data_IF_545795493460
#
_entry.id   IF_545795493460
#
_cell.length_a   1.000
_cell.length_b   1.000
_cell.length_c   1.000
_cell.angle_alpha   90.00
_cell.angle_beta   90.00
_cell.angle_gamma   90.00
#
_symmetry.space_group_name_H-M   'P 1'
#
loop_
_entity.id
_entity.type
_entity.pdbx_description
1 polymer ?
#
# COMPACT_ATOMS: atom_id res chain seq x y z
N UNK A 1 -21.07 -66.34 0.14
CA UNK A 1 -20.68 -64.94 0.97
C UNK A 1 -19.74 -65.07 1.21
N UNK A 2 -18.93 -64.10 0.31
CA UNK A 2 -17.33 -63.66 0.34
C UNK A 2 -17.34 -61.92 0.18
N UNK A 3 -16.46 -61.95 1.10
CA UNK A 3 -15.86 -60.88 1.75
C UNK A 3 -14.47 -60.86 0.85
N UNK A 4 -14.11 -59.29 0.30
CA UNK A 4 -13.49 -59.16 -0.17
C UNK A 4 -12.52 -57.60 0.59
N UNK A 5 -11.57 -58.34 1.51
CA UNK A 5 -10.80 -56.93 2.21
C UNK A 5 -10.18 -56.47 0.84
N UNK A 6 -10.03 -54.72 1.18
CA UNK A 6 -9.14 -54.18 0.32
C UNK A 6 -7.96 -52.95 1.16
N UNK A 7 -6.34 -53.49 0.79
CA UNK A 7 -5.29 -53.07 0.91
C UNK A 7 -4.68 -52.52 -0.47
N UNK A 8 -3.96 -50.99 -0.33
CA UNK A 8 -2.90 -50.86 -0.71
C UNK A 8 -3.30 -50.30 -2.30
N UNK A 9 -2.52 -48.81 -2.96
CA UNK A 9 -1.88 -48.84 -3.90
C UNK A 9 -1.10 -47.33 -3.64
N UNK A 10 0.25 -47.58 -3.70
CA UNK A 10 1.13 -46.25 -3.61
C UNK A 10 1.31 -46.82 -5.50
N UNK A 11 2.47 -45.35 -6.23
CA UNK A 11 2.64 -46.13 -7.70
C UNK A 11 1.59 -45.73 -8.37
N UNK A 12 2.20 -44.09 -8.98
CA UNK A 12 1.91 -43.54 -10.23
C UNK A 12 2.42 -42.31 -10.58
N UNK A 13 3.46 -42.36 -11.22
CA UNK A 13 4.62 -41.20 -11.61
C UNK A 13 5.93 -42.27 -12.63
N UNK A 14 5.37 -43.10 -13.48
CA UNK A 14 6.03 -43.03 -14.62
C UNK A 14 4.91 -43.34 -15.72
N UNK A 15 5.54 -43.06 -17.00
CA UNK A 15 5.07 -43.78 -18.48
C UNK A 15 4.53 -42.49 -19.41
N UNK A 16 4.75 -41.57 -19.60
CA UNK A 16 3.87 -41.36 -21.17
C UNK A 16 4.66 -40.57 -22.38
N UNK A 17 5.51 -41.01 -22.47
CA UNK A 17 6.26 -40.26 -23.68
C UNK A 17 6.24 -41.02 -24.69
N UNK A 18 5.69 -41.23 -26.42
CA UNK A 18 6.17 -41.38 -28.08
C UNK A 18 4.53 -41.27 -27.78
N UNK A 19 3.81 -40.62 -28.61
CA UNK A 19 3.16 -40.43 -30.12
C UNK A 19 2.11 -38.86 -30.34
N UNK A 20 2.92 -38.33 -31.22
CA UNK A 20 2.18 -37.40 -32.23
C UNK A 20 0.87 -37.31 -32.32
N UNK A 21 0.40 -35.52 -32.60
CA UNK A 21 -0.88 -34.95 -32.69
C UNK A 21 -0.34 -34.10 -33.92
N UNK A 22 -1.17 -34.14 -34.76
CA UNK A 22 -0.86 -33.77 -36.22
C UNK A 22 -1.29 -31.97 -36.37
N UNK A 23 -0.26 -31.31 -37.27
CA UNK A 23 -0.75 -30.47 -38.05
C UNK A 23 -1.69 -30.19 -38.92
N UNK A 24 -2.43 -29.40 -39.24
CA UNK A 24 -2.74 -28.87 -40.05
C UNK A 24 -1.96 -27.95 -41.58
N UNK A 25 -2.04 -28.79 -42.42
CA UNK A 25 -1.62 -28.29 -43.70
C UNK A 25 -2.22 -27.61 -44.57
N UNK A 26 -1.91 -25.79 -44.60
CA UNK A 26 -2.46 -25.22 -45.54
C UNK A 26 -1.65 -24.66 -46.75
N UNK A 27 -2.28 -25.36 -47.81
CA UNK A 27 -1.51 -25.44 -49.30
C UNK A 27 -1.51 -24.05 -49.97
N UNK A 28 -0.44 -24.11 -49.94
CA UNK A 28 -0.22 -22.65 -51.24
C UNK A 28 -0.06 -23.05 -52.48
N UNK A 29 -0.74 -22.31 -53.86
CA UNK A 29 0.14 -22.64 -55.72
C UNK A 29 -1.04 -21.77 -56.01
N UNK A 30 -0.35 -21.01 -57.15
CA UNK A 30 -0.47 -19.63 -57.71
C UNK A 30 -0.67 -19.10 -58.64
N UNK A 31 -1.30 -17.61 -59.15
CA UNK A 31 -0.87 -16.89 -60.36
C UNK A 31 -2.03 -16.73 -60.78
N UNK A 32 -1.91 -15.70 -62.50
CA UNK A 32 -1.17 -14.80 -61.74
C UNK A 32 -1.74 -13.34 -62.80
N UNK A 33 -1.19 -12.59 -63.05
CA UNK A 33 -1.40 -11.27 -63.41
C UNK A 33 -2.22 -10.82 -64.60
N UNK A 34 -3.49 -9.88 -64.78
CA UNK A 34 -3.51 -8.76 -65.80
C UNK A 34 -3.97 -7.12 -65.50
N UNK A 35 -3.22 -6.13 -66.35
CA UNK A 35 -3.96 -5.08 -66.30
C UNK A 35 -4.62 -4.43 -66.75
N UNK A 36 -6.08 -3.65 -66.44
CA UNK A 36 -6.50 -2.91 -66.89
C UNK A 36 -6.59 -1.14 -66.27
N UNK A 37 -6.07 -0.47 -67.04
CA UNK A 37 -6.66 0.85 -66.68
C UNK A 37 -7.96 1.32 -67.03
N UNK A 38 -8.52 2.03 -66.20
CA UNK A 38 -10.03 3.22 -66.62
C UNK A 38 -10.01 4.23 -65.94
N UNK A 39 -9.40 5.27 -66.59
CA UNK A 39 -9.50 6.94 -65.95
C UNK A 39 -11.37 7.30 -65.85
N UNK A 40 -11.67 7.67 -65.14
CA UNK A 40 -13.04 8.46 -65.15
C UNK A 40 -12.95 9.75 -64.27
N UNK A 41 -13.26 10.76 -64.42
CA UNK A 41 -12.91 12.42 -64.26
C UNK A 41 -13.71 12.72 -63.64
N UNK A 42 -12.29 13.37 -62.38
CA UNK A 42 -12.50 14.92 -62.11
C UNK A 42 -13.95 15.10 -61.67
N UNK A 43 -14.98 15.15 -60.46
CA UNK A 43 -15.27 16.81 -59.54
C UNK A 43 -15.17 16.93 -58.48
N UNK A 44 -15.53 18.12 -57.74
CA UNK A 44 -15.72 18.57 -56.72
C UNK A 44 -14.22 18.19 -55.47
N UNK A 45 -13.82 19.78 -55.22
CA UNK A 45 -13.88 21.11 -54.01
C UNK A 45 -13.90 20.66 -53.19
N UNK A 46 -13.20 21.70 -52.27
CA UNK A 46 -12.90 22.74 -50.90
C UNK A 46 -12.03 21.42 -50.02
N UNK A 47 -10.70 21.72 -50.00
CA UNK A 47 -9.80 21.51 -48.75
C UNK A 47 -9.98 22.26 -47.73
N UNK A 48 -10.60 22.19 -46.81
CA UNK A 48 -11.03 22.27 -45.77
C UNK A 48 -9.78 21.87 -44.76
N UNK A 49 -8.49 22.48 -44.14
CA UNK A 49 -7.78 22.05 -43.83
C UNK A 49 -7.94 21.76 -42.31
N UNK A 50 -8.62 21.01 -42.17
CA UNK A 50 -8.17 20.44 -40.68
C UNK A 50 -7.16 20.20 -39.83
N UNK A 51 -7.13 21.39 -38.97
CA UNK A 51 -6.17 21.37 -37.91
C UNK A 51 -6.71 19.95 -36.88
N UNK A 52 -5.30 19.30 -36.65
CA UNK A 52 -5.19 17.98 -35.57
C UNK A 52 -4.84 18.65 -34.74
N UNK A 53 -5.29 19.04 -33.75
CA UNK A 53 -5.04 18.96 -32.14
C UNK A 53 -4.33 17.73 -31.69
N UNK A 54 -3.40 17.28 -31.97
CA UNK A 54 -2.18 16.39 -31.48
C UNK A 54 -1.90 16.97 -29.90
N UNK A 55 -2.14 16.03 -28.73
CA UNK A 55 -1.63 16.45 -27.30
C UNK A 55 -2.41 17.09 -26.69
N UNK A 56 -3.41 16.08 -25.88
CA UNK A 56 -4.15 16.64 -24.67
C UNK A 56 -4.76 15.65 -24.36
N UNK A 57 -4.25 14.60 -24.32
CA UNK A 57 -5.28 13.29 -23.53
C UNK A 57 -4.37 12.18 -22.70
N UNK A 58 -2.83 12.20 -22.61
CA UNK A 58 -2.18 11.06 -22.36
C UNK A 58 -1.20 12.17 -21.06
N UNK A 59 -1.82 12.61 -20.18
CA UNK A 59 -1.15 13.15 -18.88
C UNK A 59 -2.23 12.49 -17.65
N UNK A 60 -2.91 11.60 -17.59
CA UNK A 60 -4.16 11.71 -16.26
C UNK A 60 -3.90 10.27 -15.63
N UNK A 61 -3.32 9.48 -15.85
CA UNK A 61 -2.73 7.98 -15.44
C UNK A 61 -1.36 7.45 -15.53
N UNK A 62 -0.10 8.65 -14.62
CA UNK A 62 0.65 8.67 -14.32
C UNK A 62 0.73 9.06 -13.00
N UNK A 63 0.02 9.93 -12.56
CA UNK A 63 0.23 10.54 -11.60
C UNK A 63 -0.55 9.87 -9.88
N UNK A 64 -0.95 9.09 -10.03
CA UNK A 64 -1.36 8.35 -8.97
C UNK A 64 -0.64 7.87 -7.47
N UNK A 65 0.66 7.52 -8.03
CA UNK A 65 1.43 6.68 -7.49
C UNK A 65 2.53 7.64 -6.90
N UNK A 66 2.90 9.03 -7.13
CA UNK A 66 3.62 10.08 -6.29
C UNK A 66 2.99 10.24 -5.43
N UNK A 67 2.61 9.94 -3.85
CA UNK A 67 1.63 10.45 -2.98
C UNK A 67 0.55 10.13 -2.65
N UNK A 68 0.16 9.33 -2.63
CA UNK A 68 -1.07 8.69 -1.67
C UNK A 68 -0.85 8.47 -0.41
N UNK A 69 -1.07 10.03 0.17
CA UNK A 69 -1.22 10.35 2.08
C UNK A 69 -2.83 9.94 2.19
N UNK A 70 -3.73 9.09 2.07
CA UNK A 70 -4.72 8.83 2.47
C UNK A 70 -5.78 9.43 1.64
N UNK A 71 -6.90 10.00 2.75
CA UNK A 71 -8.29 10.61 2.44
C UNK A 71 -7.97 12.53 2.79
N UNK A 72 -8.05 13.47 1.19
CA UNK A 72 -7.63 14.45 1.29
C UNK A 72 -9.00 15.40 2.42
N UNK A 73 -8.26 16.16 3.34
CA UNK A 73 -9.38 16.51 3.98
C UNK A 73 -9.75 17.98 3.39
N UNK A 74 -8.56 18.65 3.36
CA UNK A 74 -8.77 20.25 2.81
C UNK A 74 -7.76 21.02 2.59
N UNK A 75 -7.12 22.06 2.04
CA UNK A 75 -6.33 22.88 1.96
C UNK A 75 -6.53 24.27 3.20
N UNK A 76 -5.33 24.21 3.51
CA UNK A 76 -5.80 25.14 4.90
C UNK A 76 -6.30 26.80 4.64
N UNK A 77 -6.54 27.13 5.49
CA UNK A 77 -7.03 28.92 5.29
C UNK A 77 -6.12 29.46 5.22
N UNK A 78 -5.28 30.69 4.50
CA UNK A 78 -4.83 31.56 4.77
C UNK A 78 -4.73 32.55 5.43
N UNK A 79 -4.87 32.93 6.98
CA UNK A 79 -5.83 34.03 7.01
C UNK A 79 -4.34 35.14 7.68
N UNK A 80 -3.02 34.22 8.68
CA UNK A 80 -2.13 35.12 8.53
C UNK A 80 -1.26 34.47 8.36
N UNK A 81 0.47 35.09 8.91
CA UNK A 81 1.67 34.04 8.58
C UNK A 81 2.20 33.15 7.63
N UNK A 82 1.10 33.43 6.10
CA UNK A 82 1.91 32.27 5.22
C UNK A 82 1.20 31.18 5.64
N UNK A 83 0.58 30.76 6.34
CA UNK A 83 -0.51 29.62 6.76
C UNK A 83 -0.68 29.18 5.27
N UNK A 84 0.03 27.97 4.72
CA UNK A 84 -1.20 27.07 3.78
C UNK A 84 -0.43 25.97 3.65
N UNK A 85 -0.45 25.15 2.39
CA UNK A 85 -0.60 23.77 2.69
C UNK A 85 -1.83 22.60 2.57
N UNK A 86 -1.93 21.40 2.00
CA UNK A 86 -2.83 20.29 1.79
C UNK A 86 -2.85 19.73 3.26
N UNK A 87 -3.89 19.30 4.08
CA UNK A 87 -4.34 18.38 4.99
C UNK A 87 -4.62 16.86 4.37
N UNK A 88 -4.53 15.60 5.27
CA UNK A 88 -4.71 14.66 4.68
C UNK A 88 -4.95 13.70 6.16
N UNK A 89 -5.99 12.92 5.70
CA UNK A 89 -6.02 11.79 7.08
C UNK A 89 -5.39 10.44 6.38
N UNK A 90 -4.63 10.30 7.14
CA UNK A 90 -3.74 8.90 7.32
C UNK A 90 -4.20 7.99 7.14
N UNK A 91 -4.64 7.90 8.54
CA UNK A 91 -5.33 6.72 9.76
C UNK A 91 -6.08 8.20 10.57
N UNK A 92 -6.67 7.24 11.33
CA UNK A 92 -8.15 7.78 12.73
C UNK A 92 -7.12 8.69 13.41
N UNK A 93 -6.30 8.32 13.85
CA UNK A 93 -5.23 9.38 14.14
C UNK A 93 -4.35 10.14 14.01
N UNK A 94 -4.13 9.80 12.91
CA UNK A 94 -2.84 10.93 12.06
C UNK A 94 -2.99 11.35 11.15
N UNK A 95 -2.97 13.33 10.95
CA UNK A 95 -2.77 13.92 9.73
C UNK A 95 -1.51 14.27 8.94
N UNK A 96 -1.76 13.77 7.57
CA UNK A 96 -0.51 14.85 7.09
C UNK A 96 -0.48 15.61 6.60
N UNK A 97 0.35 16.56 6.76
CA UNK A 97 0.58 18.15 6.04
C UNK A 97 1.52 18.03 4.93
N UNK A 98 0.71 18.08 3.72
CA UNK A 98 1.78 18.65 2.00
C UNK A 98 2.31 20.11 2.01
N UNK A 99 3.21 19.84 1.55
CA UNK A 99 3.60 21.19 1.20
C UNK A 99 3.34 22.58 2.19
N UNK A 100 3.44 21.82 3.72
CA UNK A 100 3.38 22.69 4.71
C UNK A 100 4.09 24.28 4.80
N UNK A 101 3.37 25.39 4.80
CA UNK A 101 4.27 26.95 5.04
C UNK A 101 3.97 27.88 6.38
N UNK A 102 4.56 28.19 7.48
CA UNK A 102 4.29 29.26 8.15
C UNK A 102 5.77 30.27 8.44
N UNK A 103 5.21 31.11 8.56
CA UNK A 103 6.92 32.21 8.60
C UNK A 103 7.70 31.98 9.78
N UNK A 104 6.95 31.81 10.88
CA UNK A 104 7.33 31.74 12.40
C UNK A 104 7.39 32.77 12.96
N UNK A 105 6.56 33.75 12.89
CA UNK A 105 6.84 35.40 13.28
C UNK A 105 5.68 35.43 14.37
N UNK A 106 4.65 33.79 14.44
CA UNK A 106 4.12 34.08 15.86
C UNK A 106 4.46 33.77 17.07
N UNK A 107 4.37 34.45 18.24
CA UNK A 107 5.12 34.16 19.40
C UNK A 107 4.70 33.25 20.24
N UNK A 108 3.90 32.87 20.08
CA UNK A 108 2.95 31.63 21.10
C UNK A 108 2.64 30.76 19.40
N UNK A 109 2.87 30.28 18.39
CA UNK A 109 2.13 29.55 17.28
C UNK A 109 2.15 27.73 17.48
N UNK A 110 1.05 27.48 17.92
CA UNK A 110 1.16 26.08 18.15
C UNK A 110 -0.30 25.32 16.79
N UNK A 111 -0.04 23.80 16.77
CA UNK A 111 -1.35 23.01 16.06
C UNK A 111 -2.26 22.74 17.29
N UNK A 112 -3.55 23.13 16.86
CA UNK A 112 -4.55 22.96 17.51
C UNK A 112 -5.44 21.88 16.61
N UNK A 113 -6.35 21.37 17.49
CA UNK A 113 -7.44 20.58 17.28
C UNK A 113 -8.49 20.92 18.23
N UNK A 114 -10.21 20.32 17.75
CA UNK A 114 -11.18 21.42 18.69
C UNK A 114 -12.34 20.51 17.96
N UNK A 115 -13.69 20.18 18.84
CA UNK A 115 -14.79 19.85 18.25
C UNK A 115 -15.96 20.67 18.46
N UNK A 116 -15.33 21.99 18.54
CA UNK A 116 -16.55 23.42 18.53
C UNK A 116 -16.82 23.42 16.99
N UNK A 117 -17.81 24.29 16.61
CA UNK A 117 -17.94 24.98 15.38
C UNK A 117 -17.21 25.43 14.44
N UNK A 118 -16.45 26.35 15.15
CA UNK A 118 -14.84 27.14 14.75
C UNK A 118 -13.55 26.95 15.68
N UNK A 119 -12.18 27.22 14.81
CA UNK A 119 -10.99 27.09 15.76
C UNK A 119 -11.32 27.82 17.29
N UNK A 120 -11.45 27.46 18.46
CA UNK A 120 -11.30 28.04 19.73
C UNK A 120 -10.07 27.85 20.31
N UNK A 121 -9.63 28.59 21.88
CA UNK A 121 -8.80 28.01 22.32
C UNK A 121 -9.62 27.43 23.47
N UNK A 122 -10.43 27.24 23.76
CA UNK A 122 -11.77 26.70 24.61
C UNK A 122 -12.39 25.64 24.47
N UNK A 123 -12.21 23.79 24.66
CA UNK A 123 -12.13 22.86 24.37
C UNK A 123 -11.31 22.41 23.45
N UNK A 124 -10.26 23.55 23.12
CA UNK A 124 -9.30 22.78 22.21
C UNK A 124 -8.19 21.55 22.25
N UNK A 125 -7.81 21.24 22.33
CA UNK A 125 -6.65 20.02 22.67
C UNK A 125 -5.49 20.50 21.64
N UNK A 126 -4.20 20.83 22.15
CA UNK A 126 -3.00 21.49 21.40
C UNK A 126 -1.89 19.99 20.89
N UNK A 127 -1.75 20.17 20.02
CA UNK A 127 -0.88 19.05 19.34
C UNK A 127 0.85 19.25 19.60
N UNK A 128 1.50 18.04 19.31
CA UNK A 128 2.57 18.00 19.28
C UNK A 128 3.02 18.26 18.12
N UNK A 129 4.26 18.87 17.52
CA UNK A 129 5.37 19.09 16.39
C UNK A 129 5.48 17.50 15.79
N UNK A 130 5.72 17.67 14.95
CA UNK A 130 6.66 16.32 13.79
C UNK A 130 7.28 15.72 14.30
N UNK A 131 8.68 16.32 15.93
CA UNK A 131 9.55 16.19 16.33
C UNK A 131 8.87 16.01 18.03
N UNK A 132 7.84 15.67 18.17
CA UNK A 132 7.08 14.66 19.61
C UNK A 132 7.08 16.19 20.50
N UNK A 133 7.37 17.28 20.15
CA UNK A 133 7.62 18.67 21.14
C UNK A 133 6.46 19.58 21.14
N UNK A 134 6.04 19.69 22.50
CA UNK A 134 5.25 20.58 22.73
C UNK A 134 5.77 21.71 22.85
N UNK A 135 6.09 22.27 22.42
CA UNK A 135 7.54 24.06 21.99
C UNK A 135 6.27 25.14 21.34
N UNK A 136 6.73 26.02 21.07
CA UNK A 136 6.20 27.10 19.74
C UNK A 136 6.67 26.31 18.19
N UNK A 137 5.56 26.79 17.46
CA UNK A 137 6.28 25.89 16.17
C UNK A 137 7.33 26.89 15.52
N UNK A 138 8.52 26.53 14.57
CA UNK A 138 8.91 27.20 14.14
C UNK A 138 8.82 27.47 12.66
N UNK A 139 9.40 27.86 12.09
CA UNK A 139 9.13 28.18 10.49
C UNK A 139 8.90 27.20 9.68
N UNK A 140 7.76 27.33 8.47
CA UNK A 140 7.69 25.93 7.91
C UNK A 140 8.12 26.23 6.26
N UNK A 141 8.83 25.45 5.36
CA UNK A 141 8.94 25.89 4.20
C UNK A 141 9.07 24.79 3.27
N UNK A 142 7.51 24.65 2.53
CA UNK A 142 6.90 23.36 1.61
C UNK A 142 7.56 22.41 2.54
N UNK A 143 7.50 21.95 3.60
CA UNK A 143 7.87 20.85 4.42
C UNK A 143 6.60 19.58 4.34
N UNK A 144 6.45 18.45 4.14
CA UNK A 144 5.75 17.76 4.67
C UNK A 144 5.93 17.09 6.51
N UNK A 145 4.62 17.45 6.52
CA UNK A 145 4.37 16.43 7.91
C UNK A 145 3.77 16.24 8.52
N UNK A 146 3.55 14.96 9.79
CA UNK A 146 3.01 14.02 9.76
C UNK A 146 2.72 14.35 11.23
N UNK A 147 1.38 14.73 12.03
CA UNK A 147 0.77 14.98 13.29
C UNK A 147 0.10 14.03 13.71
N UNK A 148 0.22 13.43 15.07
CA UNK A 148 -0.53 12.62 16.06
C UNK A 148 -1.42 13.26 16.49
N UNK A 149 -2.80 12.85 16.74
CA UNK A 149 -4.00 13.59 17.06
C UNK A 149 -3.42 13.04 18.91
N UNK A 150 -4.27 13.74 19.86
CA UNK A 150 -3.75 13.08 21.51
C UNK A 150 -3.89 11.81 21.78
N UNK A 151 -4.07 11.22 22.55
CA UNK A 151 -4.08 9.72 23.16
C UNK A 151 -6.00 9.99 23.53
N UNK A 152 -6.29 9.06 22.65
CA UNK A 152 -7.95 8.84 23.02
C UNK A 152 -8.36 9.48 22.27
N UNK A 153 -8.35 10.67 21.27
CA UNK A 153 -9.00 11.17 20.53
C UNK A 153 -8.68 10.85 18.87
N UNK A 154 -9.62 10.33 18.27
CA UNK A 154 -9.98 10.31 17.10
C UNK A 154 -10.05 11.72 15.68
N UNK A 155 -10.17 11.45 14.44
CA UNK A 155 -10.68 12.10 13.42
C UNK A 155 -11.90 11.90 13.44
N UNK A 156 -12.79 11.40 13.90
CA UNK A 156 -14.47 11.43 14.54
C UNK A 156 -14.68 12.26 15.80
N UNK A 157 -13.97 12.43 16.40
CA UNK A 157 -14.01 13.14 17.54
C UNK A 157 -13.20 15.14 17.51
N UNK A 158 -13.07 15.01 16.97
CA UNK A 158 -12.64 16.55 16.18
C UNK A 158 -13.55 17.44 15.04
N UNK A 159 -13.43 18.76 14.61
CA UNK A 159 -14.24 19.27 13.55
C UNK A 159 -13.27 20.23 12.89
N UNK A 160 -12.18 20.55 13.06
CA UNK A 160 -11.23 21.48 12.71
C UNK A 160 -9.69 20.70 13.03
N UNK A 161 -9.03 21.29 12.27
CA UNK A 161 -7.76 21.51 12.54
C UNK A 161 -6.99 23.05 12.05
N UNK A 162 -6.04 23.51 12.92
CA UNK A 162 -5.19 25.07 13.10
C UNK A 162 -4.65 25.11 13.06
N UNK A 163 -3.83 26.25 13.15
CA UNK A 163 -2.78 26.81 13.58
C UNK A 163 -3.41 28.01 14.07
N UNK A 164 -3.03 27.94 15.74
CA UNK A 164 -3.03 28.90 16.42
C UNK A 164 -2.37 29.58 17.68
N UNK A 165 -2.46 30.83 17.87
CA UNK A 165 -1.51 31.69 18.63
C UNK A 165 -2.44 32.11 19.95
N UNK A 166 -1.55 31.77 21.29
CA UNK A 166 -2.01 31.48 22.25
C UNK A 166 -1.97 33.26 22.57
N UNK A 167 -0.82 33.85 22.38
CA UNK A 167 -0.92 34.74 22.78
C UNK A 167 -1.90 35.97 22.75
N UNK A 168 -2.24 35.94 21.40
CA UNK A 168 -3.21 36.76 20.98
C UNK A 168 -4.47 36.09 20.74
N UNK A 169 -4.71 34.59 20.82
CA UNK A 169 -6.00 33.93 20.50
C UNK A 169 -6.85 34.05 19.08
N UNK A 170 -5.68 34.07 18.30
CA UNK A 170 -5.96 34.14 16.51
C UNK A 170 -5.66 33.27 15.97
N UNK A 171 -6.77 32.70 15.10
CA UNK A 171 -6.52 31.32 14.37
C UNK A 171 -5.79 31.75 13.20
N UNK A 172 -4.57 31.15 12.70
CA UNK A 172 -3.54 31.63 11.95
C UNK A 172 -4.06 31.13 10.28
N UNK A 173 -4.64 29.78 10.18
CA UNK A 173 -5.32 29.55 9.74
C UNK A 173 -5.53 27.72 9.85
N UNK A 174 -6.74 27.32 9.05
CA UNK A 174 -7.52 25.93 9.27
C UNK A 174 -7.94 25.01 8.31
N UNK A 175 -8.52 24.24 8.81
CA UNK A 175 -9.48 23.24 7.61
C UNK A 175 -10.31 22.40 8.79
N UNK A 176 -11.90 22.45 8.14
CA UNK A 176 -12.56 21.54 8.84
C UNK A 176 -12.52 20.28 8.02
N UNK A 177 -13.02 19.44 9.34
CA UNK A 177 -12.94 18.20 9.40
C UNK A 177 -14.83 17.75 9.64
N UNK A 178 -14.51 17.14 8.40
CA UNK A 178 -16.14 16.32 8.52
C UNK A 178 -16.31 15.10 9.18
N UNK A 179 -17.56 14.84 10.13
CA UNK A 179 -17.94 13.53 11.30
C UNK A 179 -18.23 12.53 10.18
N UNK A 180 -18.03 12.77 8.76
CA UNK A 180 -18.88 11.73 7.69
C UNK A 180 -17.35 11.22 7.22
N UNK A 181 -15.92 11.77 7.12
CA UNK A 181 -15.23 11.77 6.56
C UNK A 181 -14.33 10.52 6.28
N UNK A 182 -14.23 9.54 5.34
CA UNK A 182 -14.13 8.31 5.44
C UNK A 182 -12.16 8.40 5.14
N UNK A 183 -11.73 8.19 6.31
CA UNK A 183 -10.35 7.91 6.54
C UNK A 183 -9.94 6.29 6.66
N UNK A 184 -8.63 6.35 6.01
CA UNK A 184 -8.13 4.80 5.87
C UNK A 184 -7.85 4.12 7.05
N UNK A 185 -8.19 2.38 7.07
CA UNK A 185 -7.89 2.10 8.06
C UNK A 185 -7.72 0.31 7.78
N UNK A 186 -6.64 -0.30 8.70
CA UNK A 186 -6.79 -1.44 8.71
C UNK A 186 -7.70 -2.28 8.44
N UNK A 187 -7.81 -2.96 6.66
CA UNK A 187 -8.79 -4.11 6.28
C UNK A 187 -8.09 -5.75 6.85
N UNK A 188 -9.20 -6.27 7.50
CA UNK A 188 -8.83 -7.87 7.73
C UNK A 188 -9.72 -8.30 5.71
N UNK A 189 -9.19 -9.71 5.50
CA UNK A 189 -9.11 -10.27 4.41
C UNK A 189 -9.00 -11.71 5.22
N UNK A 190 -10.00 -12.65 4.10
CA UNK A 190 -10.01 -14.06 4.65
C UNK A 190 -8.46 -14.69 4.65
N UNK A 191 -8.06 -15.70 5.81
CA UNK A 191 -7.13 -16.14 5.76
C UNK A 191 -6.48 -17.43 4.75
N UNK A 192 -5.57 -18.02 4.47
CA UNK A 192 -4.81 -18.93 3.44
C UNK A 192 -5.75 -20.27 4.12
N UNK A 193 -5.79 -20.73 2.85
CA UNK A 193 -6.13 -21.88 2.63
C UNK A 193 -5.89 -22.57 1.75
N UNK A 194 -4.99 -23.58 1.95
CA UNK A 194 -4.26 -25.03 0.56
C UNK A 194 -3.83 -26.24 1.18
N UNK A 195 -2.84 -26.09 0.21
CA UNK A 195 -2.56 -27.57 -0.09
C UNK A 195 -0.43 -27.04 0.82
N UNK A 196 0.09 -28.26 1.13
CA UNK A 196 1.49 -28.06 2.17
C UNK A 196 1.25 -27.50 3.32
N UNK A 197 0.23 -27.69 3.88
CA UNK A 197 -0.29 -27.10 5.61
C UNK A 197 -0.13 -25.39 5.08
N UNK A 198 0.02 -24.84 3.88
CA UNK A 198 -0.52 -23.38 3.99
C UNK A 198 -1.80 -23.25 4.40
N UNK A 199 -2.13 -22.59 5.34
CA UNK A 199 -2.87 -22.27 6.64
C UNK A 199 -2.85 -20.75 7.11
N UNK A 200 -3.27 -19.88 7.50
CA UNK A 200 -3.28 -18.79 8.43
C UNK A 200 -4.78 -18.29 9.03
N UNK A 201 -4.84 -16.92 9.45
CA UNK A 201 -5.57 -16.57 10.06
C UNK A 201 -5.89 -15.56 9.31
N UNK A 202 -7.40 -14.57 9.55
CA UNK A 202 -7.62 -13.88 8.82
C UNK A 202 -6.21 -12.64 8.46
N UNK A 203 -5.85 -12.33 7.63
CA UNK A 203 -4.84 -11.58 7.43
C UNK A 203 -5.52 -10.23 7.37
N UNK A 204 -4.29 -9.05 8.08
CA UNK A 204 -4.54 -7.86 7.93
C UNK A 204 -3.89 -7.04 7.11
N UNK A 205 -4.31 -6.97 6.13
CA UNK A 205 -3.93 -4.97 4.89
C UNK A 205 -3.66 -4.23 6.10
N UNK A 206 -2.37 -3.80 6.23
CA UNK A 206 -1.76 -2.88 8.05
C UNK A 206 -1.69 -1.53 6.69
N UNK A 207 -1.51 -1.05 5.68
CA UNK A 207 -0.90 -0.20 5.05
C UNK A 207 -0.69 -0.62 3.80
N UNK A 208 -0.80 0.71 2.79
CA UNK A 208 -0.53 0.35 1.11
C UNK A 208 -0.03 -0.97 0.98
N UNK A 209 1.78 -1.23 1.37
CA UNK A 209 2.57 -2.09 1.33
C UNK A 209 2.78 -2.84 2.38
N UNK A 210 2.14 -3.23 3.73
CA UNK A 210 2.50 -4.26 4.52
C UNK A 210 1.07 -4.72 4.93
N UNK A 211 1.47 -6.45 4.64
CA UNK A 211 0.41 -7.75 5.31
C UNK A 211 0.91 -8.23 6.49
N UNK A 212 0.01 -8.07 7.38
CA UNK A 212 0.13 -8.89 8.59
C UNK A 212 -0.39 -10.52 8.31
N UNK A 213 -0.19 -11.52 8.61
CA UNK A 213 -0.46 -13.05 8.35
C UNK A 213 -0.77 -13.33 9.74
N UNK A 214 -1.05 -13.91 10.54
CA UNK A 214 -1.13 -14.58 12.18
C UNK A 214 -1.40 -15.68 11.62
N UNK A 215 -0.67 -16.74 12.71
CA UNK A 215 -0.46 -18.24 12.65
C UNK A 215 -0.56 -18.84 11.51
N UNK A 216 0.55 -18.20 10.54
CA UNK A 216 0.92 -19.21 8.79
C UNK A 216 1.81 -20.36 9.57
N UNK A 217 1.53 -21.04 8.92
CA UNK A 217 1.84 -22.61 8.91
C UNK A 217 1.87 -22.97 7.40
N UNK A 218 3.37 -23.90 7.14
CA UNK A 218 3.70 -23.92 5.61
C UNK A 218 4.77 -25.67 6.01
N UNK A 219 4.20 -26.31 5.60
CA UNK A 219 5.34 -27.95 5.53
C UNK A 219 7.14 -28.24 5.35
N UNK A 220 7.14 -26.39 4.36
CA UNK A 220 8.22 -26.25 4.03
C UNK A 220 8.89 -27.81 2.79
N UNK A 221 7.63 -28.74 1.98
CA UNK A 221 8.54 -29.80 1.22
C UNK A 221 8.53 -29.42 0.13
N UNK A 222 8.36 -28.31 -0.55
CA UNK A 222 8.46 -27.96 -1.62
C UNK A 222 9.63 -27.02 -2.25
N UNK A 223 10.34 -27.67 -3.52
CA UNK A 223 11.68 -27.01 -3.56
C UNK A 223 11.51 -25.62 -4.19
N UNK A 224 10.54 -24.88 -4.47
CA UNK A 224 10.71 -23.70 -4.46
C UNK A 224 9.14 -22.75 -4.29
N UNK A 225 8.65 -22.96 -2.91
CA UNK A 225 7.64 -21.83 -2.47
C UNK A 225 8.09 -20.52 -2.42
N UNK A 226 7.30 -20.03 -2.64
CA UNK A 226 7.68 -18.29 -2.36
C UNK A 226 6.68 -17.77 -2.13
N UNK A 227 6.62 -16.60 -1.43
CA UNK A 227 4.81 -15.54 -1.17
C UNK A 227 5.17 -15.15 -2.40
N UNK A 228 3.36 -14.61 -3.01
CA UNK A 228 3.25 -14.62 -4.27
C UNK A 228 2.19 -13.42 -4.20
N UNK A 229 2.42 -12.61 -5.34
CA UNK A 229 1.26 -11.72 -5.62
C UNK A 229 0.96 -11.82 -7.33
N UNK A 230 -0.12 -11.06 -7.64
CA UNK A 230 -0.19 -10.29 -8.86
C UNK A 230 -1.42 -9.95 -8.92
N UNK A 231 -2.12 -9.64 -10.08
CA UNK A 231 -2.86 -8.89 -11.06
C UNK A 231 -4.03 -9.96 -11.11
N UNK A 232 -5.50 -9.97 -11.01
CA UNK A 232 -6.41 -10.96 -11.01
C UNK A 232 -7.14 -11.60 -9.78
N UNK A 233 -7.90 -12.46 -9.89
CA UNK A 233 -8.31 -13.00 -8.85
C UNK A 233 -7.15 -14.37 -8.44
N UNK A 234 -6.71 -15.23 -8.80
CA UNK A 234 -5.86 -16.06 -9.11
C UNK A 234 -4.34 -15.82 -9.29
N UNK A 235 -3.26 -16.43 -8.68
CA UNK A 235 -1.88 -16.17 -9.30
C UNK A 235 -1.95 -17.29 -10.46
N UNK A 236 -0.74 -16.49 -10.97
CA UNK A 236 0.21 -17.12 -12.41
C UNK A 236 1.18 -17.10 -12.26
N UNK A 237 2.03 -17.57 -13.08
CA UNK A 237 3.39 -17.80 -13.21
C UNK A 237 3.84 -16.47 -13.44
N UNK A 238 3.37 -15.39 -14.05
CA UNK A 238 3.49 -14.04 -13.83
C UNK A 238 3.72 -13.03 -13.06
N UNK A 239 3.48 -14.11 -11.72
CA UNK A 239 3.21 -12.75 -10.27
C UNK A 239 4.89 -12.40 -10.31
N UNK A 240 4.48 -11.58 -8.70
CA UNK A 240 5.63 -10.87 -8.40
C UNK A 240 6.01 -11.64 -7.20
N UNK A 241 7.34 -12.36 -6.60
CA UNK A 241 7.86 -12.88 -5.72
C UNK A 241 7.91 -11.72 -4.55
N UNK A 242 7.16 -11.89 -3.17
CA UNK A 242 7.47 -10.95 -1.99
C UNK A 242 8.97 -11.87 -0.97
N UNK A 243 9.25 -10.95 -1.12
CA UNK A 243 10.73 -11.26 0.42
C UNK A 243 9.85 -11.58 1.53
N UNK A 244 10.77 -12.70 2.01
CA UNK A 244 9.75 -12.97 3.62
C UNK A 244 10.31 -12.23 4.76
N UNK A 245 9.79 -12.12 5.97
CA UNK A 245 9.74 -11.43 6.70
C UNK A 245 11.34 -10.65 7.57
N UNK A 246 12.41 -11.66 6.69
CA UNK A 246 13.90 -11.42 6.74
C UNK A 246 14.09 -10.71 5.47
N UNK A 247 13.22 -10.07 4.85
CA UNK A 247 13.51 -9.48 3.65
C UNK A 247 14.19 -10.50 2.74
N UNK A 248 14.21 -11.70 2.29
CA UNK A 248 14.66 -12.84 1.42
C UNK A 248 13.57 -13.59 0.45
N UNK A 249 13.77 -13.48 -0.45
CA UNK A 249 13.04 -14.41 -1.98
C UNK A 249 13.46 -15.50 -1.99
N UNK A 250 14.43 -16.35 -0.81
CA UNK A 250 14.53 -17.73 -1.00
C UNK A 250 13.45 -18.33 -1.00
N UNK A 251 13.68 -19.74 -1.24
CA UNK A 251 12.80 -20.46 -0.87
C UNK A 251 11.82 -20.67 0.45
N UNK A 252 10.79 -20.58 1.01
CA UNK A 252 10.36 -20.23 1.93
C UNK A 252 10.52 -21.89 3.05
N UNK A 253 11.34 -21.70 3.84
CA UNK A 253 11.02 -23.12 4.80
C UNK A 253 9.76 -22.93 5.49
N UNK A 254 10.28 -24.40 6.34
CA UNK A 254 8.95 -24.36 7.15
C UNK A 254 8.29 -23.30 7.95
N UNK A 255 7.32 -23.45 8.50
CA UNK A 255 6.39 -22.01 9.22
C UNK A 255 5.24 -23.21 10.03
N UNK A 256 5.21 -23.06 11.33
CA UNK A 256 4.83 -23.47 12.41
C UNK A 256 3.48 -22.20 13.00
N UNK A 257 2.62 -21.97 12.98
CA UNK A 257 1.65 -20.72 13.50
C UNK A 257 2.60 -19.67 13.64
N UNK A 258 3.34 -18.74 12.82
CA UNK A 258 4.31 -18.20 13.00
C UNK A 258 3.49 -16.40 12.45
N UNK A 259 3.14 -15.99 13.43
CA UNK A 259 2.71 -14.66 12.76
C UNK A 259 3.99 -13.78 12.13
N UNK A 260 3.57 -13.53 10.67
CA UNK A 260 4.79 -12.72 9.83
C UNK A 260 4.18 -11.49 9.30
N UNK A 261 5.06 -10.52 9.42
CA UNK A 261 4.67 -9.35 8.90
C UNK A 261 5.81 -9.10 7.39
N UNK A 262 4.86 -9.19 6.10
CA UNK A 262 5.22 -8.70 4.93
C UNK A 262 5.33 -7.54 4.34
N UNK A 263 6.24 -6.93 3.63
CA UNK A 263 6.61 -5.85 3.24
C UNK A 263 6.19 -5.81 1.60
N UNK A 264 5.40 -5.25 0.76
CA UNK A 264 5.26 -5.15 -1.26
C UNK A 264 6.58 -4.91 -0.97
N UNK A 265 7.33 -5.53 -2.59
CA UNK A 265 8.30 -5.00 -3.35
C UNK A 265 8.60 -3.99 -3.85
N UNK A 266 9.76 -2.68 -3.86
CA UNK A 266 9.85 -1.91 -4.81
C UNK A 266 8.21 -0.98 -4.37
N UNK A 267 7.71 -0.18 -5.32
CA UNK A 267 6.52 0.88 -5.02
C UNK A 267 5.40 -0.04 -5.37
N UNK A 268 5.14 -1.49 -5.27
CA UNK A 268 4.39 -2.20 -5.27
C UNK A 268 3.44 -1.66 -4.13
N UNK A 269 1.61 -1.65 -4.60
CA UNK A 269 1.02 -1.33 -3.45
C UNK A 269 -0.09 -2.84 -3.35
N UNK A 270 -0.73 -3.32 -2.09
CA UNK A 270 -2.37 -3.59 -2.17
C UNK A 270 -3.41 -2.86 -3.40
N UNK A 271 -3.14 -1.72 -3.75
CA UNK A 271 -3.98 -1.35 -5.12
C UNK A 271 -3.72 -2.10 -6.44
N UNK A 272 -2.46 -2.31 -6.57
CA UNK A 272 -2.18 -3.08 -8.01
C UNK A 272 -1.94 -4.57 -7.61
N UNK A 273 -2.43 -5.22 -7.09
CA UNK A 273 -2.61 -6.81 -7.04
C UNK A 273 -4.42 -7.35 -6.24
N UNK A 274 -4.74 -8.44 -6.89
CA UNK A 274 -5.80 -9.06 -6.98
C UNK A 274 -6.05 -10.06 -5.86
N UNK A 275 -5.24 -10.97 -5.22
CA UNK A 275 -4.21 -11.96 -4.42
C UNK A 275 -3.13 -11.88 -4.04
N UNK A 276 -2.53 -12.54 -2.58
CA UNK A 276 -2.09 -12.76 -1.82
C UNK A 276 -1.61 -14.56 -1.89
N UNK A 277 -0.29 -14.99 -2.28
CA UNK A 277 -0.64 -16.35 -1.45
C UNK A 277 1.04 -17.36 -1.49
N UNK A 278 1.11 -18.28 -1.80
CA UNK A 278 1.96 -18.93 -1.59
C UNK A 278 2.22 -20.10 -3.07
N UNK A 279 3.27 -19.45 -3.94
CA UNK A 279 3.50 -20.39 -5.25
C UNK A 279 4.41 -21.23 -5.22
N UNK A 280 4.07 -22.49 -6.08
CA UNK A 280 5.77 -22.75 -6.18
C UNK A 280 6.23 -22.45 -7.45
N UNK A 281 7.39 -21.80 -7.57
CA UNK A 281 7.95 -20.99 -8.79
C UNK A 281 8.58 -22.17 -9.72
N UNK A 282 8.71 -23.17 -8.93
CA UNK A 282 9.45 -24.71 -9.92
C UNK A 282 8.31 -25.55 -10.67
N UNK A 283 7.64 -25.69 -9.76
CA UNK A 283 6.20 -26.72 -10.51
C UNK A 283 4.70 -25.75 -10.94
N UNK A 284 4.78 -24.51 -10.97
CA UNK A 284 3.97 -23.50 -11.19
C UNK A 284 2.79 -23.78 -10.87
N UNK A 285 2.69 -23.78 -9.56
CA UNK A 285 1.24 -24.52 -9.00
C UNK A 285 1.02 -23.55 -7.80
N UNK A 286 -0.33 -23.19 -7.39
CA UNK A 286 -1.33 -22.69 -6.50
C UNK A 286 -0.89 -23.23 -5.37
N UNK A 287 -0.05 -22.95 -4.12
CA UNK A 287 -0.28 -23.45 -2.94
C UNK A 287 -1.56 -23.09 -2.44
N UNK A 288 -2.19 -22.12 -2.08
CA UNK A 288 -3.22 -21.39 -1.45
C UNK A 288 -3.06 -20.16 -1.36
N UNK A 289 -3.66 -19.41 -2.14
CA UNK A 289 -3.86 -17.27 -2.23
C UNK A 289 -5.42 -17.32 -1.76
N UNK A 290 -5.51 -16.03 -1.10
CA UNK A 290 -6.23 -15.05 -0.74
C UNK A 290 -6.71 -14.19 -1.52
N UNK A 291 -7.75 -13.83 -2.31
CA UNK A 291 -8.24 -12.27 -2.83
C UNK A 291 -7.95 -11.15 -2.24
N UNK A 292 -7.48 -10.60 -2.67
CA UNK A 292 -7.26 -9.29 -2.12
C UNK A 292 -8.32 -8.49 -2.65
N UNK A 293 -9.61 -7.37 -2.22
CA UNK A 293 -10.48 -6.96 -2.42
C UNK A 293 -9.93 -5.57 -3.55
N UNK A 294 -10.94 -5.23 -4.76
CA UNK A 294 -10.70 -3.97 -5.59
C UNK A 294 -10.78 -2.86 -4.60
N UNK A 295 -11.84 -2.76 -3.63
CA UNK A 295 -12.18 -1.57 -3.46
C UNK A 295 -11.59 -1.14 -1.81
N UNK A 296 -10.42 -1.11 -1.81
CA UNK A 296 -10.39 -1.08 -0.12
C UNK A 296 -9.61 0.34 -0.20
N UNK A 297 -9.91 1.03 0.91
CA UNK A 297 -8.92 2.26 1.78
C UNK A 297 -8.57 1.90 3.47
N UNK A 298 -7.04 1.52 2.72
CA UNK A 298 -6.18 1.28 3.83
C UNK A 298 -5.19 2.42 4.10
N UNK A 299 -4.62 2.62 4.68
CA UNK A 299 -3.65 3.48 5.06
C UNK A 299 -2.41 3.63 4.29
N UNK A 300 -1.90 4.97 3.78
CA UNK A 300 -0.41 4.95 3.27
C UNK A 300 0.33 4.49 3.76
N UNK A 301 1.61 4.11 3.38
CA UNK A 301 2.70 3.21 3.94
C UNK A 301 3.69 4.56 4.55
N UNK A 302 4.96 3.78 5.58
CA UNK A 302 5.81 4.83 6.16
C UNK A 302 6.81 5.25 5.12
N UNK A 303 7.00 4.46 3.91
CA UNK A 303 8.03 4.62 2.91
C UNK A 303 7.21 5.83 2.22
N UNK A 304 6.19 5.43 1.70
CA UNK A 304 5.04 6.89 0.88
C UNK A 304 5.09 8.21 1.62
N UNK A 305 4.81 8.02 2.83
CA UNK A 305 5.01 9.08 3.78
C UNK A 305 6.42 9.81 3.87
N UNK A 306 7.56 9.20 3.40
CA UNK A 306 8.81 9.95 3.58
C UNK A 306 9.46 9.54 5.00
N UNK A 307 8.48 8.73 5.92
CA UNK A 307 8.77 8.42 7.01
C UNK A 307 9.48 7.82 7.45
N UNK A 308 10.73 7.35 7.37
CA UNK A 308 11.77 6.32 7.99
C UNK A 308 11.53 5.51 9.47
N UNK A 309 11.07 4.40 9.09
CA UNK A 309 10.88 3.78 10.46
C UNK A 309 12.01 4.62 11.99
N UNK A 310 11.41 4.78 12.91
CA UNK A 310 12.23 5.26 14.05
C UNK A 310 12.91 4.63 14.80
N UNK A 311 13.98 3.67 13.86
CA UNK A 311 14.90 2.94 14.75
C UNK A 311 14.75 3.50 16.34
N UNK A 312 14.22 3.01 17.45
CA UNK A 312 14.15 3.75 18.62
C UNK A 312 15.54 3.35 19.21
N UNK A 313 16.70 4.17 19.07
CA UNK A 313 17.84 3.45 20.05
C UNK A 313 18.29 4.18 21.40
N UNK A 314 16.70 3.23 21.80
CA UNK A 314 17.07 3.34 23.16
C UNK A 314 18.58 2.80 23.86
N UNK A 315 19.11 3.45 24.49
CA UNK A 315 20.11 3.38 25.18
C UNK A 315 21.23 3.02 25.04
N UNK A 316 22.20 3.15 24.04
CA UNK A 316 23.77 3.34 24.02
C UNK A 316 24.43 3.87 24.64
N UNK A 317 24.29 3.70 25.88
CA UNK A 317 25.35 4.11 27.19
C UNK A 317 25.72 2.84 27.77
N UNK A 318 26.37 1.59 26.93
CA UNK A 318 27.22 0.21 27.25
C UNK A 318 28.57 0.74 28.03
N UNK A 319 28.82 -0.33 28.79
CA UNK A 319 30.19 -0.06 29.41
C UNK A 319 30.81 -1.26 28.56
N UNK A 320 32.13 -1.90 28.31
CA UNK A 320 32.06 -2.56 27.03
C UNK A 320 32.02 -4.05 28.07
N UNK A 321 31.66 -4.84 27.33
CA UNK A 321 31.72 -6.39 27.80
C UNK A 321 30.66 -7.10 27.19
N UNK A 322 31.72 -8.27 26.11
CA UNK A 322 31.03 -9.41 25.52
C UNK A 322 30.48 -9.27 24.76
N UNK A 323 30.36 -9.92 23.38
CA UNK A 323 29.65 -9.64 21.84
C UNK A 323 28.27 -11.05 21.97
N UNK A 324 27.43 -10.38 21.97
CA UNK A 324 25.81 -11.03 21.97
C UNK A 324 25.39 -10.99 20.58
N UNK A 325 24.54 -12.58 20.66
CA UNK A 325 24.28 -12.50 19.08
C UNK A 325 22.78 -11.94 18.40
N UNK A 326 22.59 -11.94 16.93
CA UNK A 326 21.88 -11.23 16.06
C UNK A 326 20.46 -10.14 16.79
N UNK A 327 20.40 -9.23 16.26
CA UNK A 327 19.36 -8.24 16.71
C UNK A 327 18.36 -8.25 15.83
N UNK A 328 17.24 -9.50 15.77
CA UNK A 328 16.35 -8.97 14.84
C UNK A 328 15.71 -7.55 14.23
N UNK A 329 15.08 -7.52 13.32
CA UNK A 329 14.68 -6.13 12.54
C UNK A 329 13.24 -6.27 12.76
N UNK A 330 12.93 -7.29 13.29
CA UNK A 330 11.26 -7.55 13.36
C UNK A 330 10.33 -6.78 14.73
N UNK A 331 11.02 -6.47 15.46
CA UNK A 331 10.44 -5.46 16.03
C UNK A 331 9.72 -3.90 16.50
N UNK A 332 10.39 -3.40 15.54
CA UNK A 332 9.69 -1.89 15.64
C UNK A 332 8.61 -2.27 14.19
N UNK A 333 8.70 -2.96 13.80
CA UNK A 333 7.49 -3.30 12.35
C UNK A 333 6.35 -3.61 13.24
N UNK A 334 6.75 -4.46 14.15
CA UNK A 334 5.40 -5.15 15.36
C UNK A 334 5.21 -3.68 15.76
N UNK A 335 6.04 -3.05 16.44
CA UNK A 335 5.32 -1.77 17.18
C UNK A 335 4.48 -1.18 16.17
N UNK A 336 4.75 -0.82 15.30
CA UNK A 336 4.00 -0.06 14.48
C UNK A 336 3.13 -0.17 13.93
N UNK A 337 2.56 -1.39 13.35
CA UNK A 337 1.26 -2.67 13.51
C UNK A 337 0.24 -2.47 14.80
N UNK A 338 1.23 -2.61 15.83
CA UNK A 338 0.53 -2.09 17.19
C UNK A 338 -0.18 -0.88 16.97
N UNK A 339 0.75 0.00 16.53
CA UNK A 339 0.07 1.59 16.84
C UNK A 339 -1.31 1.73 15.83
N UNK A 340 -0.74 1.14 14.85
CA UNK A 340 -2.13 1.39 14.03
C UNK A 340 -3.19 0.90 14.16
N UNK A 341 -3.49 -0.38 14.80
CA UNK A 341 -4.39 -1.44 15.38
C UNK A 341 -5.19 -1.07 16.45
N UNK A 342 -4.32 -0.16 17.30
CA UNK A 342 -4.90 0.14 18.80
C UNK A 342 -4.81 2.03 18.85
#
# INVERSE_FOLDING_TARGET
>A
MFVFKRQTIYDLCLLYELGVCPRPSIKSAPGPLADTSKRHKSTRANKKRLSIPGEGFLAQQTTALQGYYGTKIADLTELHHGVSGSVYAVDARTLFLKNFNYDGEGPAAYFYVGNTRAPSNKGAHRLRDERGRAGVLRRYRNEDITLSLPEGKTLRDIRWFAVWCDDFSVNFGDVQIRNDLDFPRPTKIAGLSGVHDVTSDNIVIVDAQTLLVPNFSYDGEAPDAKFWVGRGPAPTSQGIRIPDENGKETPLRRYDKKTIVLTLPGDLTVFDIGHFGVWCEAFTVDFGHVRIPDQINVPPSLKMLGISPQVTNVNRRRKPGRPAAGTDSSGGLLDYVGSLLF
#
